data_IF_625407521998
#
_entry.id   IF_625407521998
#
_cell.length_a   1.000
_cell.length_b   1.000
_cell.length_c   1.000
_cell.angle_alpha   90.00
_cell.angle_beta   90.00
_cell.angle_gamma   90.00
#
_symmetry.space_group_name_H-M   'P 1'
#
loop_
_entity.id
_entity.type
_entity.pdbx_description
1 polymer ?
#
# COMPACT_ATOMS: atom_id res chain seq x y z
N UNK A 1 -54.20 -35.62 7.73
CA UNK A 1 -53.85 -34.77 6.67
C UNK A 1 -52.91 -34.11 7.20
N UNK A 2 -51.43 -34.26 7.36
CA UNK A 2 -50.25 -33.49 7.68
C UNK A 2 -49.99 -33.19 6.76
N UNK A 3 -49.54 -31.39 6.46
CA UNK A 3 -48.42 -30.73 5.83
C UNK A 3 -47.21 -30.81 6.37
N UNK A 4 -46.27 -31.17 5.59
CA UNK A 4 -44.94 -31.00 5.74
C UNK A 4 -44.27 -29.56 5.44
N UNK A 5 -43.91 -29.10 6.55
CA UNK A 5 -42.88 -27.73 6.45
C UNK A 5 -41.52 -28.01 6.36
N UNK A 6 -41.34 -27.74 4.70
CA UNK A 6 -40.10 -27.90 4.13
C UNK A 6 -39.30 -26.58 3.80
N UNK A 7 -39.40 -25.51 4.73
CA UNK A 7 -38.63 -24.44 4.14
C UNK A 7 -37.23 -24.58 4.77
N UNK A 8 -36.58 -25.19 4.90
CA UNK A 8 -34.59 -25.24 4.88
C UNK A 8 -33.85 -25.45 3.56
N UNK A 9 -34.03 -24.24 2.69
CA UNK A 9 -33.01 -23.71 1.95
C UNK A 9 -31.87 -23.83 2.44
N UNK A 10 -30.84 -24.50 2.25
CA UNK A 10 -29.27 -24.20 2.54
C UNK A 10 -28.99 -23.08 2.21
N UNK A 11 -29.22 -21.98 3.21
CA UNK A 11 -28.42 -20.52 2.42
C UNK A 11 -27.14 -20.82 1.82
N UNK A 12 -26.94 -20.09 0.75
CA UNK A 12 -25.47 -20.34 -0.02
C UNK A 12 -24.29 -19.68 1.09
N UNK A 13 -23.78 -20.79 1.76
CA UNK A 13 -22.66 -20.84 2.44
C UNK A 13 -21.66 -19.73 1.85
N UNK A 14 -21.73 -18.61 1.72
CA UNK A 14 -20.59 -17.58 0.88
C UNK A 14 -19.01 -18.44 1.37
N UNK A 15 -18.55 -19.08 0.60
CA UNK A 15 -17.59 -19.28 0.68
C UNK A 15 -16.78 -17.56 0.23
N UNK A 16 -16.14 -17.41 1.58
CA UNK A 16 -15.10 -16.33 1.30
C UNK A 16 -13.54 -17.25 0.65
N UNK A 17 -13.89 -17.20 -0.66
CA UNK A 17 -12.53 -17.52 -1.11
C UNK A 17 -11.41 -16.97 -0.33
N UNK A 18 -9.89 -17.74 -0.53
CA UNK A 18 -9.30 -17.60 0.52
C UNK A 18 -8.54 -15.67 0.00
N UNK A 19 -8.73 -15.48 1.06
CA UNK A 19 -7.68 -13.90 1.03
C UNK A 19 -6.53 -14.49 0.62
N UNK A 20 -5.73 -14.46 -0.82
CA UNK A 20 -4.04 -14.98 -0.33
C UNK A 20 -3.90 -13.48 0.50
N UNK A 21 -2.60 -14.14 1.56
CA UNK A 21 -2.23 -13.19 2.76
C UNK A 21 -1.63 -12.38 2.26
N UNK A 22 -1.67 -11.36 2.05
CA UNK A 22 -0.72 -10.43 1.49
C UNK A 22 0.86 -10.65 2.29
N UNK A 23 2.14 -10.42 1.45
CA UNK A 23 2.93 -10.36 2.27
C UNK A 23 3.55 -9.44 3.18
N UNK A 24 4.60 -9.35 3.93
CA UNK A 24 5.09 -8.80 4.76
C UNK A 24 5.00 -7.05 4.73
N UNK A 25 5.55 -6.59 3.20
CA UNK A 25 6.31 -5.41 2.46
C UNK A 25 4.65 -5.35 1.58
N UNK A 26 3.94 -4.25 1.64
CA UNK A 26 3.27 -3.85 0.52
C UNK A 26 4.01 -2.27 0.10
N UNK A 27 3.68 -2.37 -1.37
CA UNK A 27 3.78 -1.16 -1.66
C UNK A 27 2.62 -0.46 -2.56
N UNK A 28 1.87 0.18 -1.94
CA UNK A 28 0.74 0.47 -2.24
C UNK A 28 1.02 2.37 -3.79
N UNK A 29 -0.09 1.80 -4.48
CA UNK A 29 0.57 2.74 -5.97
C UNK A 29 -1.27 2.87 -6.58
N UNK A 30 -0.77 4.29 -6.89
CA UNK A 30 -2.46 5.29 -7.12
C UNK A 30 -1.80 5.73 -8.65
N UNK A 31 -2.40 4.66 -9.64
CA UNK A 31 -1.19 5.04 -11.21
C UNK A 31 -1.71 5.93 -11.33
N UNK A 32 -2.87 6.71 -11.36
CA UNK A 32 -3.36 7.96 -12.12
C UNK A 32 -3.40 9.22 -11.11
N UNK A 33 -1.78 9.80 -11.05
CA UNK A 33 -2.03 11.33 -10.43
C UNK A 33 -2.89 12.50 -10.77
N UNK A 34 -3.54 12.75 -10.16
CA UNK A 34 -4.46 13.94 -11.14
C UNK A 34 -3.54 15.34 -11.47
N UNK A 35 -2.44 15.46 -10.81
CA UNK A 35 -1.29 15.78 -11.31
C UNK A 35 -0.62 15.75 -12.51
N UNK A 36 -0.60 14.74 -12.92
CA UNK A 36 0.06 13.82 -14.29
C UNK A 36 -0.76 14.69 -15.31
N UNK A 37 0.00 16.01 -15.49
CA UNK A 37 -0.76 16.04 -17.08
C UNK A 37 0.18 15.95 -18.17
N UNK A 38 -0.23 15.35 -19.48
CA UNK A 38 0.01 15.03 -20.34
C UNK A 38 0.85 15.70 -21.21
N UNK A 39 1.05 16.89 -21.03
CA UNK A 39 2.01 17.46 -21.94
C UNK A 39 3.74 17.46 -21.24
N UNK A 40 4.11 17.30 -19.70
CA UNK A 40 5.45 17.88 -18.88
C UNK A 40 5.40 16.59 -18.08
N UNK A 41 4.93 15.46 -18.49
CA UNK A 41 5.44 14.30 -17.84
C UNK A 41 4.85 14.69 -15.83
N UNK A 42 5.28 13.20 -15.13
CA UNK A 42 5.13 13.41 -13.77
C UNK A 42 5.78 14.47 -12.98
N UNK A 43 5.05 15.51 -12.56
CA UNK A 43 5.94 16.25 -11.19
C UNK A 43 6.45 15.26 -10.44
N UNK A 44 5.97 14.19 -9.90
CA UNK A 44 6.59 13.30 -8.87
C UNK A 44 7.58 12.42 -9.06
N UNK A 45 8.27 11.82 -8.57
CA UNK A 45 9.72 10.97 -9.00
C UNK A 45 8.58 9.76 -8.18
N UNK A 46 7.55 8.84 -9.09
CA UNK A 46 7.19 7.93 -8.52
C UNK A 46 8.57 6.79 -7.83
N UNK A 47 7.89 5.86 -6.70
CA UNK A 47 8.92 4.24 -7.37
C UNK A 47 8.38 3.79 -9.13
N UNK A 48 9.26 4.32 -9.96
CA UNK A 48 8.82 3.78 -10.82
C UNK A 48 8.91 2.20 -11.28
N UNK A 49 8.11 1.85 -11.42
CA UNK A 49 7.54 0.52 -11.60
C UNK A 49 8.25 -0.38 -12.73
N UNK A 50 9.39 0.65 -13.49
CA UNK A 50 10.57 -0.17 -14.01
C UNK A 50 11.54 -0.54 -13.29
N UNK A 51 12.98 -1.17 -13.83
CA UNK A 51 14.57 -1.71 -12.85
C UNK A 51 14.32 -1.07 -12.09
N UNK A 52 14.28 0.78 -11.87
CA UNK A 52 14.71 1.40 -10.57
C UNK A 52 13.93 0.56 -9.18
N UNK A 53 12.71 0.18 -9.21
CA UNK A 53 11.91 0.41 -8.31
C UNK A 53 12.80 -0.02 -7.46
N UNK A 54 13.37 -1.53 -7.65
CA UNK A 54 13.89 -2.55 -6.48
C UNK A 54 14.64 -1.69 -5.62
N UNK A 55 16.05 -0.86 -6.51
CA UNK A 55 17.20 0.08 -5.64
C UNK A 55 16.49 1.31 -5.22
N UNK A 56 15.26 1.68 -5.44
CA UNK A 56 14.89 2.61 -4.52
C UNK A 56 14.06 2.06 -3.46
N UNK A 57 13.35 1.27 -3.73
CA UNK A 57 12.49 0.66 -2.21
C UNK A 57 13.59 -0.05 -1.27
N UNK A 58 14.76 -0.57 -1.73
CA UNK A 58 16.09 -1.21 -0.91
C UNK A 58 16.96 0.27 -0.03
N UNK A 59 16.89 1.13 -0.88
CA UNK A 59 17.22 2.82 -0.27
C UNK A 59 16.49 2.96 0.81
N UNK A 60 15.04 2.48 1.21
CA UNK A 60 13.61 3.31 2.09
C UNK A 60 13.65 2.56 3.03
N UNK A 61 13.83 0.78 2.71
CA UNK A 61 13.45 -0.30 3.57
C UNK A 61 14.87 -1.33 3.96
N UNK A 62 16.01 -0.75 3.45
CA UNK A 62 16.76 -1.79 3.48
C UNK A 62 16.29 -2.82 2.21
N UNK A 63 17.71 -3.92 2.54
CA UNK A 63 17.54 -5.28 1.53
C UNK A 63 16.29 -5.98 2.07
N UNK A 64 15.64 -6.15 1.09
CA UNK A 64 14.72 -7.40 1.34
C UNK A 64 14.74 -8.79 0.65
N UNK A 65 13.72 -9.52 1.22
CA UNK A 65 13.05 -10.65 0.22
C UNK A 65 12.17 -10.86 -1.13
N UNK A 66 12.34 -10.54 -2.02
CA UNK A 66 11.16 -10.67 -3.48
C UNK A 66 10.64 -11.13 -3.07
N UNK A 67 9.96 -12.42 -2.24
CA UNK A 67 8.94 -13.14 -1.96
C UNK A 67 7.90 -12.20 -1.04
N UNK A 68 9.12 -11.31 0.21
CA UNK A 68 7.76 -11.00 1.35
C UNK A 68 7.78 -9.42 0.55
N UNK A 69 7.61 -9.19 -0.97
CA UNK A 69 7.06 -7.83 -1.37
C UNK A 69 5.58 -8.02 -2.43
N UNK A 70 4.92 -7.30 -2.21
CA UNK A 70 3.69 -6.96 -3.02
C UNK A 70 3.25 -5.86 -3.73
N UNK A 71 3.30 -5.56 -4.87
CA UNK A 71 2.94 -4.35 -5.26
C UNK A 71 0.85 -4.35 -5.41
N UNK A 72 0.39 -3.38 -4.43
CA UNK A 72 -1.00 -3.11 -5.03
C UNK A 72 -1.30 -1.84 -5.66
N UNK A 73 -1.74 -1.91 -6.88
CA UNK A 73 -2.05 -0.86 -7.78
C UNK A 73 -3.96 -0.61 -8.24
N UNK A 74 -3.82 1.09 -7.78
CA UNK A 74 -5.44 1.38 -7.64
C UNK A 74 -5.38 2.53 -8.87
N UNK A 75 -6.40 2.65 -9.85
CA UNK A 75 -6.50 3.28 -10.68
C UNK A 75 -6.63 4.89 -10.13
N UNK A 76 -6.92 5.23 -8.94
CA UNK A 76 -7.88 6.32 -8.75
C UNK A 76 -7.85 6.03 -6.94
N UNK A 77 -7.44 6.96 -5.83
CA UNK A 77 -7.45 6.77 -4.58
C UNK A 77 -8.66 6.23 -3.86
N UNK A 78 -8.10 5.09 -3.28
CA UNK A 78 -8.87 3.97 -2.75
C UNK A 78 -9.92 3.17 -3.15
N UNK A 79 -9.32 2.70 -4.26
CA UNK A 79 -9.69 1.89 -4.80
C UNK A 79 -10.10 0.30 -4.67
N UNK A 80 -9.92 -0.74 -5.43
CA UNK A 80 -10.26 -1.71 -5.13
C UNK A 80 -8.91 -2.10 -4.04
N UNK A 81 -8.13 -2.02 -4.55
CA UNK A 81 -6.41 -2.39 -3.64
C UNK A 81 -6.59 -1.54 -2.11
N UNK A 82 -6.79 -0.72 -2.05
CA UNK A 82 -7.00 0.15 -0.59
C UNK A 82 -7.77 -1.11 0.11
N UNK A 83 -8.91 -1.43 0.44
CA UNK A 83 -9.59 -2.49 0.73
C UNK A 83 -8.40 -3.77 1.32
N UNK A 84 -7.58 -4.01 0.38
CA UNK A 84 -6.99 -5.23 0.80
C UNK A 84 -5.62 -4.61 1.55
N UNK A 85 -4.97 -3.64 1.14
CA UNK A 85 -3.76 -2.89 2.18
C UNK A 85 -4.70 -3.16 3.92
N UNK A 86 -5.75 -2.10 3.49
CA UNK A 86 -6.44 -1.92 5.19
C UNK A 86 -6.53 -3.64 5.83
N UNK A 87 -7.20 -4.29 4.92
CA UNK A 87 -7.47 -5.82 5.30
C UNK A 87 -6.30 -6.52 5.92
N UNK A 88 -4.84 -6.40 5.24
CA UNK A 88 -3.74 -6.91 5.15
C UNK A 88 -3.04 -6.36 6.42
N UNK A 89 -3.51 -4.76 6.60
CA UNK A 89 -2.76 -4.38 8.33
C UNK A 89 -3.40 -4.68 9.38
N UNK A 90 -4.54 -4.73 9.06
CA UNK A 90 -5.66 -5.08 10.25
C UNK A 90 -5.51 -6.55 11.02
N UNK A 91 -5.25 -7.62 9.84
CA UNK A 91 -4.97 -8.85 10.08
C UNK A 91 -3.66 -9.14 10.99
N UNK A 92 -2.55 -7.89 10.78
CA UNK A 92 -1.19 -8.36 10.97
C UNK A 92 -0.12 -8.75 9.87
N UNK A 93 -0.57 -8.96 9.12
CA UNK A 93 -0.22 -9.93 7.90
C UNK A 93 1.03 -8.96 7.07
N UNK A 94 0.55 -7.23 6.83
CA UNK A 94 1.47 -6.41 6.66
C UNK A 94 1.82 -5.79 7.72
N UNK A 95 3.34 -5.57 7.70
CA UNK A 95 4.30 -5.09 8.40
C UNK A 95 4.89 -3.85 8.14
N UNK A 96 4.76 -3.69 7.21
CA UNK A 96 5.61 -2.06 5.71
C UNK A 96 4.76 -2.64 4.42
N UNK A 97 4.12 -0.94 5.02
CA UNK A 97 3.48 0.00 4.01
C UNK A 97 4.52 0.82 3.20
N UNK A 98 4.65 0.88 2.34
CA UNK A 98 5.39 1.87 1.02
C UNK A 98 4.34 2.54 -0.03
N UNK A 99 4.21 3.53 0.71
CA UNK A 99 3.11 4.29 -0.52
C UNK A 99 3.42 6.03 -0.69
N UNK A 100 2.95 7.13 -1.38
CA UNK A 100 2.48 8.00 -0.92
C UNK A 100 1.30 8.45 -0.94
N UNK A 101 1.34 9.75 0.10
CA UNK A 101 0.29 10.27 0.70
C UNK A 101 -0.74 10.72 -0.56
N UNK A 102 -0.06 11.52 -1.21
CA UNK A 102 -0.75 12.24 -2.70
C UNK A 102 -1.07 11.17 -3.74
N UNK A 103 -2.44 10.79 -4.13
CA UNK A 103 -3.64 11.80 -3.84
C UNK A 103 -4.27 11.50 -3.14
N UNK A 104 -3.92 10.60 -1.67
CA UNK A 104 -5.36 10.21 -0.88
C UNK A 104 -5.62 11.97 -0.19
N UNK A 105 -7.02 11.59 -0.42
CA UNK A 105 -7.77 12.75 0.39
C UNK A 105 -7.27 12.30 2.10
N UNK A 106 -7.30 13.50 2.55
CA UNK A 106 -7.33 14.05 4.43
C UNK A 106 -7.82 13.41 4.93
N UNK A 107 -8.76 12.29 4.56
CA UNK A 107 -9.59 11.48 5.57
C UNK A 107 -8.81 9.67 5.01
N UNK A 108 -8.76 9.86 3.62
CA UNK A 108 -8.15 8.46 3.20
C UNK A 108 -6.64 8.82 4.10
N UNK A 109 -5.83 9.80 3.51
CA UNK A 109 -4.49 9.94 4.97
C UNK A 109 -4.38 9.12 6.20
N UNK A 110 -5.30 10.11 7.00
CA UNK A 110 -5.55 9.84 8.51
C UNK A 110 -6.25 8.58 8.67
N UNK A 111 -6.76 7.71 7.61
CA UNK A 111 -7.03 6.67 8.02
C UNK A 111 -5.92 5.89 7.73
N UNK A 112 -5.12 5.49 6.40
CA UNK A 112 -3.80 4.75 6.95
C UNK A 112 -3.17 5.05 8.23
N UNK A 113 -2.86 6.64 8.14
CA UNK A 113 -2.16 6.42 9.33
C UNK A 113 -1.90 5.96 10.67
N UNK A 114 -3.65 6.12 11.15
CA UNK A 114 -4.38 5.49 12.38
C UNK A 114 -4.06 3.90 12.14
N UNK A 115 -4.59 3.63 11.20
CA UNK A 115 -4.61 1.59 11.13
C UNK A 115 -2.97 1.34 10.70
N UNK A 116 -2.43 1.89 10.39
CA UNK A 116 -1.01 1.73 10.59
C UNK A 116 -0.33 1.92 12.10
N UNK A 117 -0.46 3.00 12.76
CA UNK A 117 0.25 3.14 13.95
C UNK A 117 -0.76 2.59 15.02
N UNK A 118 -1.72 2.04 14.93
CA UNK A 118 -2.16 1.07 15.91
C UNK A 118 -2.36 -0.53 15.75
N UNK A 119 -2.20 -0.48 14.49
CA UNK A 119 -1.55 -2.20 14.61
C UNK A 119 -0.16 -2.67 14.27
N UNK A 120 1.20 -1.63 14.33
CA UNK A 120 2.53 -1.77 15.01
C UNK A 120 2.86 -1.74 13.47
N UNK A 121 2.11 -1.60 12.47
CA UNK A 121 2.63 -1.47 10.49
C UNK A 121 3.54 -0.40 10.77
N UNK A 122 5.06 0.05 9.82
CA UNK A 122 5.89 0.59 9.41
C UNK A 122 5.19 1.46 8.34
N UNK A 123 4.81 2.91 8.09
CA UNK A 123 4.21 3.65 7.24
C UNK A 123 5.42 4.45 6.49
N UNK A 124 5.87 4.31 5.08
CA UNK A 124 6.57 4.74 4.52
C UNK A 124 6.70 5.83 3.58
N UNK A 125 6.85 6.54 3.45
CA UNK A 125 6.52 7.66 2.21
C UNK A 125 7.63 8.41 1.49
N UNK A 126 7.85 7.81 0.01
CA UNK A 126 8.90 8.44 -0.66
C UNK A 126 9.36 9.51 -0.64
N UNK A 127 7.88 10.52 -0.99
CA UNK A 127 8.03 12.12 -0.92
C UNK A 127 8.73 13.01 0.44
N UNK A 128 9.07 12.46 1.23
CA UNK A 128 9.05 13.31 3.06
C UNK A 128 11.00 12.83 3.34
N UNK A 129 11.20 12.05 2.36
CA UNK A 129 12.61 11.24 2.63
C UNK A 129 13.93 12.53 2.18
N UNK A 130 13.26 13.33 1.74
CA UNK A 130 14.07 14.70 1.62
C UNK A 130 14.14 16.02 2.36
N UNK A 131 13.36 15.66 3.55
CA UNK A 131 13.16 16.22 4.67
C UNK A 131 13.98 16.53 5.73
N UNK A 132 14.20 14.98 6.01
CA UNK A 132 15.44 14.18 7.22
C UNK A 132 16.31 13.51 6.75
N UNK A 133 17.25 14.32 5.59
CA UNK A 133 18.61 14.05 5.96
C UNK A 133 19.37 14.89 6.56
N UNK A 134 19.91 14.27 7.59
CA UNK A 134 21.15 15.00 8.54
C UNK A 134 21.96 15.54 7.77
N UNK A 135 21.58 17.09 7.28
CA UNK A 135 23.18 17.92 6.62
C UNK A 135 23.83 17.65 7.45
N UNK A 136 24.93 16.37 7.08
CA UNK A 136 26.11 15.96 7.72
C UNK A 136 26.89 14.60 6.95
N UNK A 137 27.25 15.01 5.93
CA UNK A 137 28.78 14.70 5.38
C UNK A 137 28.93 14.84 4.23
N UNK A 138 29.42 16.02 4.14
CA UNK A 138 30.32 16.96 2.68
C UNK A 138 31.64 15.91 2.90
N UNK A 139 31.68 14.68 2.53
CA UNK A 139 33.50 14.87 1.94
C UNK A 139 34.12 15.97 2.06
N UNK A 140 35.49 15.90 2.98
CA UNK A 140 36.35 17.34 2.57
C UNK A 140 37.34 16.29 2.01
N UNK A 141 37.26 17.15 0.37
CA UNK A 141 37.75 17.08 -0.52
C UNK A 141 39.20 17.54 -0.10
N UNK A 142 40.50 16.47 -0.20
CA UNK A 142 41.87 16.79 -0.14
C UNK A 142 42.17 18.15 -0.61
#
# INVERSE_FOLDING_TARGET
MCYPSAWDEPRPVLRMEPTTALPPIVVYIIERHPLDLPETGPLFRWLHSDNDMRVQLEGLIGPYDPDDLRVLLDQEPAGPAWKQLLNGVIQEEVRTVVTHLAPLSSAQRQQLIGVCAHMGARLITPGDAGRNRPKGSSPRAR
#
